data_IF_088008107629
#
_entry.id   IF_088008107629
#
_cell.length_a   1.000
_cell.length_b   1.000
_cell.length_c   1.000
_cell.angle_alpha   90.00
_cell.angle_beta   90.00
_cell.angle_gamma   90.00
#
_symmetry.space_group_name_H-M   'P 1'
#
loop_
_entity.id
_entity.type
_entity.pdbx_description
1 polymer ?
#
# COMPACT_ATOMS: atom_id res chain seq x y z
N UNK A 1 28.50 -15.91 24.70
CA UNK A 1 27.82 -16.44 23.46
C UNK A 1 26.29 -16.41 23.86
N UNK A 2 25.90 -15.98 24.53
CA UNK A 2 24.62 -15.98 25.07
C UNK A 2 23.30 -15.40 24.86
N UNK A 3 23.50 -14.50 24.12
CA UNK A 3 22.88 -13.07 23.92
C UNK A 3 21.98 -13.06 22.56
N UNK A 4 22.34 -13.84 21.53
CA UNK A 4 21.64 -14.19 20.20
C UNK A 4 20.04 -14.73 20.39
N UNK A 5 19.17 -13.83 20.05
CA UNK A 5 18.00 -14.41 20.04
C UNK A 5 17.05 -15.09 18.64
N UNK A 6 18.12 -14.37 17.50
CA UNK A 6 17.52 -14.96 16.50
C UNK A 6 19.03 -15.48 15.89
N UNK A 7 19.26 -16.74 15.17
CA UNK A 7 20.37 -17.20 14.45
C UNK A 7 19.89 -18.10 13.16
N UNK A 8 19.98 -17.83 11.49
CA UNK A 8 20.10 -18.19 10.85
C UNK A 8 21.36 -18.47 10.31
N UNK A 9 21.60 -19.81 9.72
CA UNK A 9 22.60 -20.53 8.92
C UNK A 9 22.29 -21.08 7.77
N UNK A 10 22.87 -20.86 6.33
CA UNK A 10 22.24 -20.89 5.05
C UNK A 10 20.77 -21.22 5.03
N UNK A 11 20.25 -20.38 5.75
CA UNK A 11 18.70 -20.11 5.84
C UNK A 11 17.94 -20.24 4.07
N UNK A 12 17.03 -20.75 3.88
CA UNK A 12 16.48 -20.65 2.77
C UNK A 12 14.44 -21.23 2.75
N UNK A 13 13.77 -20.88 1.87
CA UNK A 13 12.25 -21.35 2.12
C UNK A 13 11.71 -21.27 0.28
N UNK A 14 11.12 -22.59 0.42
CA UNK A 14 10.54 -22.70 -1.14
C UNK A 14 8.65 -23.02 -0.59
N UNK A 15 8.47 -22.39 -1.05
CA UNK A 15 6.72 -22.32 -1.26
C UNK A 15 6.37 -23.78 -2.00
N UNK A 16 5.28 -24.60 -1.76
CA UNK A 16 4.76 -25.89 -2.89
C UNK A 16 4.84 -26.03 -3.61
N UNK A 17 3.83 -24.37 -4.06
CA UNK A 17 3.14 -23.65 -5.34
C UNK A 17 4.17 -23.61 -6.09
N UNK A 18 5.32 -22.94 -5.62
CA UNK A 18 6.46 -22.47 -6.53
C UNK A 18 7.70 -23.25 -7.10
N UNK A 19 7.93 -23.14 -7.97
CA UNK A 19 9.19 -23.81 -8.82
C UNK A 19 10.06 -23.39 -8.42
N UNK A 20 10.95 -22.05 -8.03
CA UNK A 20 11.36 -21.71 -7.48
C UNK A 20 11.66 -21.53 -5.81
N UNK A 21 12.74 -21.73 -5.15
CA UNK A 21 12.99 -21.00 -3.56
C UNK A 21 12.29 -19.24 -3.73
N UNK A 22 11.76 -19.06 -2.45
CA UNK A 22 11.61 -17.48 -2.25
C UNK A 22 12.55 -17.03 -1.60
N UNK A 23 13.52 -17.02 -1.18
CA UNK A 23 14.78 -16.84 -0.63
C UNK A 23 15.82 -17.90 -0.41
N UNK A 24 17.34 -17.78 -0.03
CA UNK A 24 17.94 -19.00 -0.33
C UNK A 24 19.52 -17.94 0.77
N UNK A 25 20.20 -18.69 1.37
CA UNK A 25 21.23 -18.24 1.89
C UNK A 25 21.49 -17.45 2.48
N UNK A 26 20.41 -16.91 3.57
CA UNK A 26 20.50 -16.19 3.91
C UNK A 26 21.28 -16.52 5.34
N UNK A 27 22.42 -15.56 5.66
CA UNK A 27 23.06 -15.60 7.42
C UNK A 27 22.33 -14.84 8.06
N UNK A 28 21.99 -14.94 8.88
CA UNK A 28 21.23 -13.96 10.32
C UNK A 28 21.87 -14.09 11.89
N UNK A 29 22.14 -12.97 12.61
CA UNK A 29 22.18 -13.48 13.72
C UNK A 29 21.77 -11.88 14.39
N UNK A 30 20.82 -11.91 15.03
CA UNK A 30 20.08 -10.51 15.92
C UNK A 30 20.28 -11.01 17.46
N UNK A 31 21.05 -9.96 18.17
CA UNK A 31 21.26 -9.81 19.59
C UNK A 31 19.52 -9.38 20.17
N UNK A 32 19.78 -9.76 21.47
CA UNK A 32 18.38 -9.07 22.56
C UNK A 32 18.17 -7.67 22.07
N UNK A 33 17.10 -7.29 22.12
CA UNK A 33 17.05 -5.62 21.80
C UNK A 33 17.83 -4.56 20.52
N UNK A 34 18.19 -5.74 19.90
CA UNK A 34 18.90 -5.18 18.62
C UNK A 34 17.56 -4.85 17.66
N UNK A 35 17.77 -3.49 17.40
CA UNK A 35 16.88 -3.29 15.76
C UNK A 35 17.12 -3.18 14.56
N UNK A 36 16.76 -3.76 13.72
CA UNK A 36 17.11 -4.06 12.02
C UNK A 36 16.08 -3.73 10.99
N UNK A 37 17.04 -3.15 10.36
CA UNK A 37 16.33 -3.07 8.99
C UNK A 37 16.27 -3.73 7.68
N UNK A 38 15.44 -4.42 7.42
CA UNK A 38 15.68 -5.12 6.36
C UNK A 38 15.12 -4.39 4.73
N UNK A 39 15.94 -4.19 3.90
CA UNK A 39 14.92 -3.69 2.53
C UNK A 39 15.66 -4.81 1.72
N UNK A 40 14.97 -4.83 0.31
CA UNK A 40 15.01 -6.00 -0.49
C UNK A 40 13.76 -5.93 -1.66
N UNK A 41 14.13 -6.19 -2.92
CA UNK A 41 13.63 -5.73 -4.07
C UNK A 41 12.14 -6.44 -3.85
N UNK A 42 11.25 -6.25 -4.44
CA UNK A 42 10.09 -7.01 -4.66
C UNK A 42 10.15 -8.58 -5.14
N UNK A 43 9.42 -9.51 -4.05
CA UNK A 43 9.24 -10.49 -4.36
C UNK A 43 10.93 -11.23 -4.29
N UNK A 44 11.62 -10.40 -3.44
CA UNK A 44 13.25 -11.27 -2.68
C UNK A 44 12.91 -12.08 -1.44
N UNK A 45 11.53 -12.43 -1.12
CA UNK A 45 11.31 -13.21 -0.03
C UNK A 45 11.01 -12.58 1.02
N UNK A 46 10.90 -11.18 1.24
CA UNK A 46 11.40 -10.93 2.84
C UNK A 46 10.18 -10.92 3.51
N UNK A 47 9.07 -11.03 3.01
CA UNK A 47 7.51 -10.93 3.86
C UNK A 47 8.16 -12.59 4.70
N UNK A 48 8.40 -13.38 3.51
CA UNK A 48 8.50 -15.15 3.75
C UNK A 48 9.62 -15.46 4.23
N UNK A 49 10.93 -14.40 4.79
CA UNK A 49 11.97 -14.66 5.74
C UNK A 49 11.12 -14.17 7.59
N UNK A 50 10.25 -13.11 7.30
CA UNK A 50 9.67 -12.80 8.33
C UNK A 50 8.77 -13.85 8.81
N UNK A 51 7.93 -14.49 8.00
CA UNK A 51 7.32 -15.46 8.37
C UNK A 51 7.64 -16.68 8.94
N UNK A 52 8.57 -17.11 8.08
CA UNK A 52 9.77 -18.10 8.52
C UNK A 52 10.49 -17.57 10.03
N UNK A 53 10.84 -16.94 10.32
CA UNK A 53 11.45 -15.80 11.51
C UNK A 53 10.38 -16.02 13.01
N UNK A 54 8.73 -16.06 12.47
CA UNK A 54 7.83 -16.06 13.19
C UNK A 54 7.29 -17.55 13.69
N UNK A 55 7.87 -18.33 12.83
CA UNK A 55 7.58 -19.75 13.01
C UNK A 55 6.18 -20.07 12.33
N UNK A 56 5.53 -19.30 11.23
CA UNK A 56 4.02 -19.31 10.37
C UNK A 56 4.60 -20.18 9.44
N UNK A 57 6.18 -20.41 8.70
CA UNK A 57 5.85 -20.60 7.20
C UNK A 57 7.28 -21.97 7.96
N UNK A 58 6.55 -22.87 7.73
CA UNK A 58 7.07 -23.92 8.31
C UNK A 58 7.89 -25.45 7.16
N UNK A 59 8.77 -26.08 7.58
CA UNK A 59 8.89 -27.30 6.52
C UNK A 59 7.69 -28.42 6.94
N UNK A 60 6.93 -29.06 5.71
CA UNK A 60 5.46 -29.40 5.73
C UNK A 60 4.91 -29.59 4.58
N UNK A 61 3.36 -29.52 4.70
CA UNK A 61 2.78 -29.70 3.20
C UNK A 61 2.97 -28.09 2.23
N UNK A 62 3.27 -27.01 3.08
CA UNK A 62 3.29 -25.87 2.85
C UNK A 62 4.47 -25.27 2.05
N UNK A 63 5.43 -26.07 2.13
CA UNK A 63 6.49 -25.73 1.87
C UNK A 63 8.05 -26.44 2.58
N UNK A 64 8.83 -25.68 1.77
CA UNK A 64 10.48 -26.97 2.44
C UNK A 64 11.04 -25.60 2.97
N UNK A 65 12.00 -25.70 3.92
CA UNK A 65 12.64 -24.97 4.70
C UNK A 65 14.09 -25.76 4.39
N UNK A 66 15.14 -25.07 4.44
CA UNK A 66 16.82 -24.80 4.06
C UNK A 66 17.41 -24.45 5.01
N UNK A 67 18.63 -25.08 5.48
CA UNK A 67 19.36 -24.49 6.64
C UNK A 67 18.97 -24.77 8.23
N UNK A 68 19.46 -23.43 8.49
CA UNK A 68 19.07 -23.26 10.30
C UNK A 68 18.11 -22.25 10.63
N UNK A 69 17.51 -22.22 11.26
CA UNK A 69 17.04 -21.35 12.35
C UNK A 69 16.84 -21.66 13.48
N UNK A 70 16.75 -20.19 14.58
CA UNK A 70 16.32 -20.48 15.63
C UNK A 70 16.24 -19.53 16.60
N UNK A 71 15.35 -19.25 17.01
CA UNK A 71 14.17 -18.16 17.53
C UNK A 71 13.93 -18.60 18.91
N UNK A 72 15.08 -17.52 19.86
CA UNK A 72 14.18 -17.38 21.28
C UNK A 72 13.63 -16.80 21.84
N UNK A 73 12.66 -16.40 22.06
CA UNK A 73 11.81 -15.52 22.95
C UNK A 73 10.11 -15.59 22.05
N UNK A 74 9.41 -14.94 22.55
CA UNK A 74 8.24 -14.73 21.83
C UNK A 74 8.39 -14.07 20.91
N UNK A 75 7.43 -14.14 19.53
CA UNK A 75 7.76 -13.81 18.15
C UNK A 75 5.87 -13.13 18.35
N UNK A 76 6.30 -11.74 17.78
CA UNK A 76 5.00 -11.37 17.62
C UNK A 76 4.90 -10.52 15.97
N UNK A 77 4.22 -10.75 14.94
CA UNK A 77 4.18 -10.31 14.04
C UNK A 77 3.30 -9.47 13.43
N UNK A 78 3.24 -7.88 12.69
CA UNK A 78 2.70 -7.34 12.37
C UNK A 78 2.81 -7.61 10.73
N UNK A 79 1.57 -7.74 9.96
CA UNK A 79 1.61 -7.98 8.36
C UNK A 79 1.22 -6.46 7.76
N UNK A 80 1.78 -6.58 6.72
CA UNK A 80 1.64 -5.28 5.76
C UNK A 80 0.15 -5.18 5.66
N UNK A 81 -0.86 -6.01 6.09
CA UNK A 81 -1.88 -5.32 5.71
C UNK A 81 -2.99 -5.80 7.33
N UNK A 82 -2.89 -4.16 8.13
CA UNK A 82 -3.78 -4.22 9.30
C UNK A 82 -4.96 -4.93 9.17
N UNK A 83 -5.96 -4.35 7.98
CA UNK A 83 -7.32 -5.10 8.28
C UNK A 83 -7.20 -6.40 8.30
N UNK A 84 -6.17 -7.13 7.96
CA UNK A 84 -6.29 -8.97 7.74
C UNK A 84 -5.86 -9.36 8.95
N UNK A 85 -5.50 -8.55 10.53
CA UNK A 85 -4.98 -8.38 11.52
C UNK A 85 -6.40 -8.65 12.45
N UNK A 86 -7.07 -7.63 11.93
CA UNK A 86 -8.51 -6.97 13.22
C UNK A 86 -9.23 -8.29 13.13
N UNK A 87 -9.30 -8.58 14.27
CA UNK A 87 -10.59 -10.12 14.44
C UNK A 87 -11.57 -9.97 14.73
N UNK A 88 -10.98 -8.98 16.08
CA UNK A 88 -12.58 -8.54 17.03
C UNK A 88 -12.95 -7.06 16.30
N UNK A 89 -14.17 -6.90 17.13
CA UNK A 89 -14.96 -5.72 16.84
C UNK A 89 -14.71 -4.48 17.97
N UNK A 90 -13.97 -5.18 18.73
CA UNK A 90 -14.17 -3.79 20.23
C UNK A 90 -12.12 -3.77 20.32
N UNK A 91 -11.92 -2.94 20.25
CA UNK A 91 -10.66 -2.89 20.47
C UNK A 91 -10.00 -3.16 21.41
N UNK A 92 -10.32 -3.60 22.44
CA UNK A 92 -10.32 -3.96 24.08
C UNK A 92 -10.05 -5.31 23.94
N UNK A 93 -10.66 -6.14 23.39
CA UNK A 93 -11.15 -7.50 22.97
C UNK A 93 -10.15 -7.88 21.65
N UNK A 94 -10.16 -7.27 20.90
CA UNK A 94 -9.21 -7.82 19.70
C UNK A 94 -7.86 -7.56 20.40
N UNK A 95 -7.16 -6.49 21.20
CA UNK A 95 -5.89 -6.48 21.77
C UNK A 95 -5.94 -7.51 22.99
N UNK A 96 -6.88 -8.43 23.87
CA UNK A 96 -6.31 -9.41 24.39
C UNK A 96 -6.27 -10.70 23.61
N UNK A 97 -7.02 -10.26 22.29
CA UNK A 97 -6.96 -11.85 21.73
C UNK A 97 -5.82 -12.68 22.02
N UNK A 98 -4.92 -12.07 21.61
CA UNK A 98 -3.24 -13.10 21.65
C UNK A 98 -3.17 -13.27 22.87
N UNK A 99 -3.17 -12.40 24.05
CA UNK A 99 -3.19 -13.10 25.45
C UNK A 99 -3.61 -14.44 25.52
N UNK A 100 -4.87 -13.98 25.36
CA UNK A 100 -6.03 -15.21 25.45
C UNK A 100 -5.16 -16.72 24.95
N UNK A 101 -5.17 -16.58 23.67
CA UNK A 101 -4.83 -17.37 22.56
C UNK A 101 -3.09 -18.07 23.08
N UNK A 102 -2.41 -17.39 23.93
CA UNK A 102 -1.08 -17.98 25.26
C UNK A 102 -1.76 -18.14 25.83
N UNK A 103 -3.15 -18.74 26.80
CA UNK A 103 -3.49 -18.85 28.02
C UNK A 103 -3.10 -17.70 29.31
N UNK A 104 -2.83 -16.86 28.90
CA UNK A 104 -2.22 -15.50 30.06
C UNK A 104 -3.91 -15.48 30.73
N UNK A 105 -3.32 -15.19 32.12
CA UNK A 105 -4.21 -15.50 33.32
C UNK A 105 -5.45 -14.34 32.96
N UNK A 106 -6.79 -14.52 32.90
CA UNK A 106 -7.46 -12.73 33.05
C UNK A 106 -7.39 -12.27 33.82
N UNK A 107 -6.84 -11.87 35.32
CA UNK A 107 -6.42 -10.98 35.87
C UNK A 107 -5.19 -10.23 35.40
N UNK A 108 -4.42 -10.62 34.43
CA UNK A 108 -3.33 -10.36 33.69
C UNK A 108 -3.77 -9.79 32.33
N UNK A 109 -4.60 -10.06 31.69
CA UNK A 109 -4.84 -9.79 30.50
C UNK A 109 -5.24 -7.98 30.59
N UNK A 110 -6.69 -7.84 31.16
CA UNK A 110 -6.33 -6.19 30.95
C UNK A 110 -5.41 -5.22 31.35
N UNK A 111 -5.11 -5.11 32.62
CA UNK A 111 -3.69 -4.91 32.88
C UNK A 111 -2.68 -4.34 31.57
N UNK A 112 -2.49 -5.90 30.61
CA UNK A 112 -1.61 -6.09 29.92
C UNK A 112 -1.97 -4.84 28.36
N UNK A 113 -3.69 -5.39 28.22
CA UNK A 113 -4.32 -4.55 27.19
C UNK A 113 -4.18 -2.88 27.33
N UNK A 114 -4.57 -2.53 28.55
CA UNK A 114 -4.01 -0.86 29.07
C UNK A 114 -2.90 -0.42 28.82
N UNK A 115 -2.03 -1.10 29.27
CA UNK A 115 -0.76 -0.89 28.89
C UNK A 115 0.30 -1.10 27.75
N UNK A 116 -0.40 -1.82 26.70
CA UNK A 116 -0.11 -2.33 25.65
C UNK A 116 -0.54 -1.09 24.53
N UNK A 117 -2.07 -0.72 24.88
CA UNK A 117 -2.78 0.55 24.42
C UNK A 117 -1.81 2.10 24.46
N UNK A 118 -1.52 1.97 25.78
CA UNK A 118 -0.62 3.36 26.18
C UNK A 118 0.62 3.30 25.74
N UNK A 119 1.39 2.33 25.40
CA UNK A 119 2.63 1.97 24.62
C UNK A 119 2.50 2.49 23.31
N UNK A 120 1.73 2.31 22.56
CA UNK A 120 1.68 2.69 21.28
C UNK A 120 0.88 4.38 20.98
N UNK A 121 0.53 4.32 22.07
CA UNK A 121 -0.14 5.91 22.10
C UNK A 121 -1.95 5.71 21.80
N UNK A 122 -2.54 4.60 21.27
CA UNK A 122 -4.07 4.62 20.74
C UNK A 122 -4.66 4.39 22.21
N UNK A 123 -5.49 5.80 22.31
CA UNK A 123 -6.36 6.60 23.22
C UNK A 123 -7.18 6.45 22.76
N UNK A 124 -8.32 5.07 23.04
CA UNK A 124 -10.03 4.95 22.50
C UNK A 124 -10.33 4.14 23.42
N UNK A 125 -11.99 4.71 23.65
CA UNK A 125 -12.07 3.28 25.24
C UNK A 125 -11.92 2.26 23.78
N UNK A 126 -12.28 1.00 25.38
CA UNK A 126 -12.04 -0.48 24.92
C UNK A 126 -13.57 -1.35 23.81
N UNK A 127 -14.28 -0.12 24.29
CA UNK A 127 -15.55 -0.85 22.99
C UNK A 127 -15.43 -0.22 22.28
N UNK A 128 -14.44 0.80 21.44
CA UNK A 128 -14.86 1.37 20.59
C UNK A 128 -14.82 -0.06 19.36
N UNK A 129 -15.44 0.31 18.47
CA UNK A 129 -15.01 -0.46 17.09
C UNK A 129 -14.13 -0.59 16.11
N UNK A 130 -13.46 -1.12 15.98
CA UNK A 130 -12.28 -1.58 15.29
C UNK A 130 -12.40 -0.66 13.57
N UNK A 131 -13.95 -1.01 13.04
CA UNK A 131 -13.76 -0.46 11.61
C UNK A 131 -13.97 1.32 11.74
N UNK A 132 -14.03 1.54 12.76
CA UNK A 132 -13.90 3.20 12.92
C UNK A 132 -12.44 3.12 12.96
N UNK A 133 -11.53 2.79 13.11
CA UNK A 133 -10.14 3.67 13.27
C UNK A 133 -9.80 3.69 11.26
N UNK A 134 -8.88 4.69 12.08
CA UNK A 134 -7.68 5.20 11.00
C UNK A 134 -7.06 4.09 10.82
N UNK A 135 -6.12 3.87 9.26
CA UNK A 135 -5.35 3.07 9.31
C UNK A 135 -3.76 3.09 9.91
N UNK A 136 -3.56 4.09 10.33
CA UNK A 136 -2.38 4.34 11.53
C UNK A 136 -3.12 4.08 12.49
N UNK A 137 -4.32 4.14 13.20
CA UNK A 137 -4.61 3.58 14.27
C UNK A 137 -4.88 1.91 14.35
N UNK A 138 -4.88 1.38 13.04
CA UNK A 138 -5.15 -0.10 13.33
C UNK A 138 -3.63 -0.25 13.24
N UNK A 139 -2.72 0.21 12.24
CA UNK A 139 -1.79 -0.53 12.88
C UNK A 139 -1.45 -0.75 14.22
N UNK A 140 -1.47 0.39 14.85
CA UNK A 140 -0.95 0.94 16.62
C UNK A 140 -1.82 -0.76 17.09
N UNK A 141 -3.51 -0.40 17.00
CA UNK A 141 -3.91 -1.53 17.77
C UNK A 141 -3.05 -3.06 17.35
N UNK A 142 -2.96 -3.56 16.31
CA UNK A 142 -2.32 -4.90 15.78
C UNK A 142 -0.96 -4.63 16.54
N UNK A 143 -0.28 -3.51 16.89
CA UNK A 143 1.07 -3.56 17.58
C UNK A 143 0.62 -3.58 18.85
N UNK A 144 -0.26 -2.94 19.61
CA UNK A 144 -0.67 -2.93 20.70
C UNK A 144 -1.25 -4.87 21.50
N UNK A 145 -1.73 -5.35 19.92
CA UNK A 145 -2.14 -6.94 20.47
C UNK A 145 -1.00 -7.93 20.46
N UNK A 146 0.41 -7.27 19.78
CA UNK A 146 1.68 -8.09 19.87
C UNK A 146 1.82 -7.98 21.17
N UNK A 147 1.78 -6.51 21.56
CA UNK A 147 2.73 -6.12 22.88
C UNK A 147 1.90 -6.58 24.17
N UNK A 148 0.85 -6.74 24.51
CA UNK A 148 -0.06 -7.81 25.34
C UNK A 148 0.00 -9.74 25.12
N UNK A 149 0.40 -9.67 23.63
CA UNK A 149 0.58 -11.47 24.36
C UNK A 149 1.81 -11.30 24.54
N UNK A 150 3.27 -10.45 25.19
CA UNK A 150 4.08 -10.58 25.63
C UNK A 150 5.03 -10.42 24.52
N UNK A 151 5.15 -10.54 23.76
CA UNK A 151 6.80 -10.58 22.21
C UNK A 151 7.82 -9.89 22.81
N UNK A 152 8.58 -10.39 23.28
CA UNK A 152 10.40 -10.02 23.05
C UNK A 152 10.70 -9.44 21.75
N UNK A 153 10.25 -10.44 20.75
CA UNK A 153 10.72 -10.02 19.24
C UNK A 153 9.70 -9.26 18.24
N UNK A 154 9.76 -8.22 18.26
CA UNK A 154 8.70 -7.79 17.27
C UNK A 154 8.96 -7.57 15.64
N UNK A 155 8.29 -8.61 14.55
CA UNK A 155 8.41 -8.19 13.12
C UNK A 155 7.42 -7.63 12.74
N UNK A 156 8.06 -6.46 12.04
CA UNK A 156 7.06 -5.68 11.38
C UNK A 156 7.24 -5.94 9.59
N UNK A 157 6.26 -6.06 9.00
CA UNK A 157 6.24 -6.43 7.62
C UNK A 157 5.65 -5.17 6.93
N UNK A 158 6.45 -4.20 6.23
CA UNK A 158 6.17 -3.21 5.41
C UNK A 158 5.12 -2.27 6.43
N UNK A 159 5.23 -2.04 7.91
CA UNK A 159 4.06 -0.94 8.37
C UNK A 159 3.86 0.07 8.18
N UNK A 160 4.27 0.65 7.26
CA UNK A 160 4.11 2.35 7.20
C UNK A 160 3.65 2.39 5.58
N UNK A 161 2.75 1.05 5.20
CA UNK A 161 2.72 1.03 3.84
C UNK A 161 1.43 1.50 4.03
N UNK A 162 0.77 2.31 3.28
CA UNK A 162 -0.56 2.52 2.64
C UNK A 162 -1.07 3.57 3.98
N UNK A 163 -0.34 4.06 4.82
CA UNK A 163 -0.63 5.30 5.33
C UNK A 163 -0.28 6.49 4.82
N UNK A 164 -1.04 8.00 5.20
CA UNK A 164 -0.74 8.91 4.58
C UNK A 164 0.76 9.49 5.42
N UNK A 165 1.29 10.40 5.15
CA UNK A 165 2.53 10.88 6.17
C UNK A 165 2.39 11.27 7.37
N UNK A 166 0.99 11.57 8.14
CA UNK A 166 0.81 11.80 9.59
C UNK A 166 0.97 10.29 10.48
N UNK A 167 0.25 9.42 9.70
CA UNK A 167 0.13 8.14 10.22
C UNK A 167 1.65 7.18 10.29
N UNK A 168 2.06 7.58 8.94
CA UNK A 168 3.57 7.03 8.89
C UNK A 168 4.51 7.62 9.98
N UNK A 169 4.49 8.93 10.31
CA UNK A 169 5.33 9.13 11.30
C UNK A 169 5.06 8.62 13.06
N UNK A 170 3.17 8.80 13.08
CA UNK A 170 2.62 7.72 14.13
C UNK A 170 3.34 6.58 14.67
N UNK A 171 3.49 6.08 13.71
CA UNK A 171 3.60 4.80 13.83
C UNK A 171 5.19 4.20 14.00
N UNK A 172 5.91 4.86 13.36
CA UNK A 172 7.39 5.01 13.43
C UNK A 172 7.27 5.33 15.09
N UNK A 173 6.83 6.74 15.11
CA UNK A 173 7.14 7.26 16.65
C UNK A 173 6.56 5.98 17.73
N UNK A 174 5.53 5.15 17.52
CA UNK A 174 4.99 4.19 18.51
C UNK A 174 5.76 3.43 18.57
N UNK A 175 6.48 2.58 17.28
CA UNK A 175 7.31 1.45 17.44
C UNK A 175 8.93 1.96 18.29
N UNK A 176 9.24 2.93 18.11
CA UNK A 176 10.70 3.95 18.62
C UNK A 176 10.06 3.87 20.11
N UNK A 177 8.62 4.23 20.79
CA UNK A 177 8.82 4.43 21.68
C UNK A 177 8.34 2.97 22.73
N UNK A 178 7.59 2.19 22.03
CA UNK A 178 7.84 0.45 22.61
C UNK A 178 8.89 -0.15 22.48
N UNK A 179 9.78 0.20 21.35
CA UNK A 179 11.16 -1.04 21.76
C UNK A 179 11.92 0.25 22.74
N UNK A 180 11.81 1.55 22.93
CA UNK A 180 12.97 2.19 23.88
C UNK A 180 11.63 1.73 25.63
N UNK A 181 10.61 1.52 25.37
CA UNK A 181 9.89 1.26 26.90
C UNK A 181 10.60 -0.33 27.34
N UNK A 182 10.27 -1.44 26.40
CA UNK A 182 10.21 -3.07 26.66
C UNK A 182 11.62 -3.50 26.63
N UNK A 183 12.20 -2.66 25.63
CA UNK A 183 14.03 -3.48 25.46
C UNK A 183 13.60 -4.64 24.37
N UNK A 184 12.45 -4.64 23.68
CA UNK A 184 12.52 -5.84 22.48
C UNK A 184 13.25 -5.76 21.26
N UNK A 185 13.38 -6.53 21.04
CA UNK A 185 14.05 -6.92 19.77
C UNK A 185 13.03 -6.53 18.80
N UNK A 186 13.61 -6.01 17.32
CA UNK A 186 13.02 -5.44 16.19
C UNK A 186 13.52 -5.78 14.90
N UNK A 187 12.58 -6.84 13.87
CA UNK A 187 13.35 -6.66 13.07
C UNK A 187 12.01 -5.67 11.85
N UNK A 188 11.84 -4.75 11.34
CA UNK A 188 11.53 -3.72 10.26
C UNK A 188 11.54 -4.32 8.95
N UNK A 189 10.74 -4.56 7.92
CA UNK A 189 11.04 -4.82 6.46
C UNK A 189 10.48 -3.10 6.05
N UNK A 190 10.93 -2.76 5.24
CA UNK A 190 10.49 -1.34 4.53
C UNK A 190 10.78 -1.36 3.14
N UNK A 191 9.94 -0.47 2.12
CA UNK A 191 9.77 -0.04 0.94
C UNK A 191 10.76 1.40 1.04
N UNK A 192 10.32 2.48 1.89
CA UNK A 192 11.18 3.78 2.00
C UNK A 192 11.36 3.74 3.29
N UNK A 193 12.96 3.19 3.53
CA UNK A 193 13.79 3.21 4.96
C UNK A 193 13.92 4.15 5.34
N UNK A 194 14.04 5.77 4.89
CA UNK A 194 14.37 6.53 5.11
C UNK A 194 13.71 7.38 6.61
N UNK A 195 12.21 6.46 6.92
CA UNK A 195 12.28 7.20 8.15
C UNK A 195 12.84 6.20 9.41
N UNK A 196 13.16 5.35 9.34
CA UNK A 196 13.56 4.22 10.17
C UNK A 196 15.30 4.44 10.43
N UNK A 197 15.84 5.48 9.48
CA UNK A 197 17.45 5.15 10.25
C UNK A 197 17.66 5.69 10.87
N UNK A 198 17.41 6.49 11.72
CA UNK A 198 17.36 7.60 13.01
C UNK A 198 17.48 6.07 14.06
N UNK A 199 16.90 5.48 14.13
CA UNK A 199 16.30 4.42 14.92
C UNK A 199 16.75 2.80 15.25
N UNK A 200 16.73 2.40 14.11
CA UNK A 200 17.63 1.23 13.70
C UNK A 200 19.24 0.82 14.10
N UNK A 201 19.32 -0.09 14.58
CA UNK A 201 20.82 -0.53 14.97
C UNK A 201 21.72 -1.09 13.89
N UNK A 202 21.09 -1.88 12.87
CA UNK A 202 21.89 -2.55 11.68
C UNK A 202 20.77 -2.55 10.74
N UNK A 203 21.64 -2.86 9.36
CA UNK A 203 20.77 -2.49 7.87
C UNK A 203 21.39 -4.24 7.61
N UNK A 204 20.27 -4.74 6.76
CA UNK A 204 20.45 -5.65 5.94
C UNK A 204 19.56 -5.56 4.52
N UNK A 205 20.30 -5.97 2.94
CA UNK A 205 19.45 -5.96 2.22
C UNK A 205 19.49 -7.31 1.24
N UNK A 206 18.09 -7.82 1.40
CA UNK A 206 18.31 -9.01 0.15
C UNK A 206 18.14 -9.41 -0.81
N UNK A 207 18.85 -10.23 -1.38
CA UNK A 207 18.76 -10.22 -2.71
C UNK A 207 18.90 -11.13 -2.95
N UNK A 208 18.73 -11.70 -4.63
CA UNK A 208 18.55 -13.62 -4.98
C UNK A 208 19.83 -14.39 -4.52
N UNK A 209 20.87 -13.72 -4.15
CA UNK A 209 21.94 -14.12 -3.75
C UNK A 209 22.15 -14.50 -1.99
N UNK A 210 21.19 -13.88 -1.81
CA UNK A 210 21.14 -14.01 -0.10
C UNK A 210 21.08 -12.35 0.96
N UNK A 211 20.97 -12.59 2.11
CA UNK A 211 21.27 -11.58 3.00
C UNK A 211 22.19 -11.03 3.37
N UNK A 212 22.74 -9.45 2.90
CA UNK A 212 23.80 -8.94 2.55
C UNK A 212 23.60 -7.22 3.88
N UNK A 213 25.05 -7.47 4.67
CA UNK A 213 25.17 -6.37 5.28
C UNK A 213 24.88 -5.33 4.48
N UNK A 214 24.10 -4.17 5.17
CA UNK A 214 24.16 -3.05 4.30
C UNK A 214 24.52 -1.72 5.26
N UNK A 215 24.26 -0.49 4.85
CA UNK A 215 24.51 0.60 5.75
C UNK A 215 23.43 1.74 5.15
N UNK A 216 23.32 2.91 6.17
CA UNK A 216 22.33 4.24 5.68
C UNK A 216 23.03 4.87 4.30
N UNK A 217 24.03 4.76 4.04
CA UNK A 217 24.75 5.41 2.55
C UNK A 217 24.29 4.29 1.56
N UNK A 218 23.88 3.27 1.79
CA UNK A 218 23.62 2.05 0.77
C UNK A 218 21.94 1.71 0.64
N UNK A 219 21.12 2.68 1.29
CA UNK A 219 19.57 2.43 1.23
C UNK A 219 19.29 3.11 0.10
N UNK A 220 18.17 2.09 -0.57
CA UNK A 220 17.82 2.84 -1.96
C UNK A 220 17.38 3.96 -2.17
N UNK A 221 17.44 4.94 -2.21
CA UNK A 221 17.49 6.03 -2.54
C UNK A 221 15.60 6.01 -3.67
N UNK A 222 14.98 7.14 -3.40
CA UNK A 222 13.84 7.47 -4.22
C UNK A 222 14.23 7.36 -5.81
N UNK A 223 13.49 6.48 -6.35
CA UNK A 223 13.68 6.54 -8.12
C UNK A 223 13.85 7.86 -8.57
N UNK A 224 15.36 8.18 -9.50
CA UNK A 224 15.06 9.54 -10.15
C UNK A 224 13.76 9.13 -11.51
N UNK A 225 12.78 10.91 -11.39
CA UNK A 225 11.62 10.58 -12.37
C UNK A 225 11.88 12.13 -13.42
N UNK A 226 11.20 12.42 -14.22
CA UNK A 226 11.38 13.44 -15.06
C UNK A 226 10.41 14.22 -13.63
N UNK A 227 10.32 15.74 -13.55
CA UNK A 227 9.76 16.53 -12.87
C UNK A 227 8.19 16.97 -13.46
N UNK A 228 7.67 17.22 -12.39
CA UNK A 228 5.80 17.77 -12.88
C UNK A 228 6.15 19.11 -13.90
N UNK A 229 5.02 19.51 -14.60
CA UNK A 229 5.01 19.96 -15.80
C UNK A 229 4.39 21.28 -14.91
N UNK A 230 4.30 22.38 -15.06
CA UNK A 230 3.44 23.71 -14.83
C UNK A 230 2.48 23.99 -15.62
N UNK A 231 1.38 23.77 -15.19
CA UNK A 231 -0.32 24.19 -16.04
C UNK A 231 -0.07 25.49 -15.78
N UNK A 232 -0.35 25.60 -17.42
CA UNK A 232 -1.05 27.74 -17.83
C UNK A 232 -2.03 27.93 -17.14
N UNK A 233 -1.98 28.75 -16.67
CA UNK A 233 -3.66 29.89 -16.19
C UNK A 233 -4.61 29.17 -17.22
N UNK A 234 -4.59 28.99 -18.42
CA UNK A 234 -5.50 29.13 -19.42
C UNK A 234 -5.98 27.65 -20.18
N UNK A 235 -5.51 26.80 -19.58
CA UNK A 235 -5.64 25.27 -19.47
C UNK A 235 -6.64 25.14 -19.53
N UNK A 236 -7.40 24.08 -20.80
CA UNK A 236 -8.76 23.83 -20.95
C UNK A 236 -8.72 23.20 -19.77
N UNK A 237 -10.44 22.92 -19.14
CA UNK A 237 -10.74 22.37 -18.07
C UNK A 237 -11.31 20.54 -18.62
N UNK A 238 -10.66 19.68 -17.79
CA UNK A 238 -11.15 18.21 -18.43
C UNK A 238 -12.53 18.21 -18.04
N UNK A 239 -12.53 18.47 -15.99
CA UNK A 239 -13.21 17.79 -14.75
C UNK A 239 -13.42 19.26 -14.49
N UNK A 240 -14.74 19.69 -14.05
CA UNK A 240 -15.30 20.24 -12.91
C UNK A 240 -16.54 19.95 -12.08
N UNK A 241 -15.83 20.22 -10.54
CA UNK A 241 -17.36 19.69 -9.72
C UNK A 241 -17.96 21.36 -9.46
N UNK A 242 -19.27 21.02 -9.07
CA UNK A 242 -20.22 22.21 -8.30
C UNK A 242 -20.79 21.29 -7.14
N UNK A 243 -20.53 22.38 -6.04
CA UNK A 243 -20.90 22.06 -4.69
C UNK A 243 -21.10 20.39 -4.49
N UNK A 244 -20.02 19.59 -5.48
CA UNK A 244 -20.41 17.93 -4.74
C UNK A 244 -20.20 17.24 -3.66
N UNK A 245 -21.43 16.79 -3.54
CA UNK A 245 -21.11 15.97 -2.12
C UNK A 245 -21.44 14.22 -2.45
N UNK A 246 -20.44 14.02 -2.26
CA UNK A 246 -20.57 12.51 -2.29
C UNK A 246 -20.93 11.17 -1.56
N UNK A 247 -21.06 11.92 0.12
CA UNK A 247 -20.62 10.73 1.13
C UNK A 247 -20.76 12.24 2.16
N UNK A 248 -21.00 11.56 3.42
CA UNK A 248 -20.95 12.77 4.70
C UNK A 248 -19.76 13.83 4.57
N UNK A 249 -19.78 15.05 4.98
CA UNK A 249 -18.98 15.95 4.68
C UNK A 249 -19.51 17.18 3.84
N UNK A 250 -18.56 18.07 3.75
CA UNK A 250 -19.28 19.64 2.86
C UNK A 250 -18.77 19.32 1.43
N UNK A 251 -19.74 20.01 0.68
CA UNK A 251 -19.70 19.82 -0.77
C UNK A 251 -18.15 20.77 -1.47
N UNK A 252 -18.00 19.92 -2.27
CA UNK A 252 -16.48 20.14 -2.95
C UNK A 252 -16.56 20.61 -4.64
N UNK A 253 -16.04 21.79 -4.76
CA UNK A 253 -15.13 22.12 -5.79
C UNK A 253 -13.57 22.05 -6.36
N UNK A 254 -13.92 20.81 -7.30
CA UNK A 254 -12.30 20.48 -7.72
C UNK A 254 -12.61 20.91 -9.46
N UNK A 255 -11.31 21.27 -9.68
CA UNK A 255 -10.91 21.53 -11.27
C UNK A 255 -9.87 20.65 -11.78
N UNK A 256 -9.77 20.42 -12.85
CA UNK A 256 -9.19 18.95 -13.76
C UNK A 256 -8.30 19.32 -15.01
N UNK A 257 -7.77 20.13 -15.13
CA UNK A 257 -6.42 20.44 -16.49
C UNK A 257 -6.45 19.65 -17.13
N UNK A 258 -7.12 19.90 -18.16
CA UNK A 258 -7.34 18.64 -19.78
C UNK A 258 -6.09 18.65 -20.19
N UNK A 259 -5.50 17.30 -20.09
CA UNK A 259 -3.78 16.82 -20.79
C UNK A 259 -2.83 17.30 -19.96
N UNK A 260 -2.85 17.21 -18.53
CA UNK A 260 -2.84 17.62 -17.73
C UNK A 260 -2.26 16.03 -16.45
N UNK A 261 -1.61 16.06 -15.58
CA UNK A 261 -1.51 15.02 -14.34
C UNK A 261 -2.14 15.73 -13.04
N UNK A 262 -3.37 15.55 -12.67
CA UNK A 262 -3.48 15.94 -11.29
C UNK A 262 -3.69 15.14 -10.33
N UNK A 263 -2.82 15.02 -8.99
CA UNK A 263 -2.69 14.27 -7.58
C UNK A 263 -3.88 14.99 -6.88
N UNK A 264 -4.62 14.19 -6.47
CA UNK A 264 -5.24 14.63 -5.53
C UNK A 264 -4.72 13.76 -3.79
N UNK A 265 -4.43 14.34 -3.02
CA UNK A 265 -4.08 14.38 -1.52
C UNK A 265 -4.58 14.51 -0.38
N UNK A 266 -4.57 14.10 0.72
CA UNK A 266 -5.38 14.14 1.91
C UNK A 266 -5.61 13.09 2.87
N UNK A 267 -5.97 13.63 4.16
CA UNK A 267 -5.66 12.49 5.19
C UNK A 267 -6.41 11.02 4.83
N UNK A 268 -6.20 9.89 5.58
CA UNK A 268 -6.80 8.95 5.03
C UNK A 268 -8.56 8.90 5.82
N UNK A 269 -9.85 8.32 4.87
CA UNK A 269 -11.10 8.63 5.56
C UNK A 269 -11.35 10.05 4.86
N UNK A 270 -11.01 10.96 4.37
CA UNK A 270 -11.57 12.00 4.10
C UNK A 270 -12.49 11.71 2.86
N UNK A 271 -12.82 10.82 2.33
CA UNK A 271 -13.38 10.61 1.19
C UNK A 271 -12.93 10.31 0.13
N UNK A 272 -11.23 10.23 -0.43
CA UNK A 272 -10.73 10.35 -1.71
C UNK A 272 -10.95 9.06 -2.38
N UNK A 273 -11.44 8.19 -2.13
CA UNK A 273 -11.54 7.04 -3.04
C UNK A 273 -13.27 6.93 -3.44
N UNK A 274 -14.02 7.57 -2.97
CA UNK A 274 -15.52 7.73 -2.78
C UNK A 274 -15.52 9.36 -3.83
N UNK A 275 -14.84 9.99 -3.79
CA UNK A 275 -14.82 11.14 -4.63
C UNK A 275 -14.53 10.49 -6.25
N UNK A 276 -12.92 10.04 -6.05
CA UNK A 276 -12.66 9.31 -7.47
C UNK A 276 -13.70 8.67 -8.52
N UNK A 277 -14.53 7.79 -7.48
CA UNK A 277 -15.49 6.56 -7.79
C UNK A 277 -16.53 7.48 -8.74
N UNK A 278 -17.25 8.82 -7.84
CA UNK A 278 -18.23 9.44 -8.52
C UNK A 278 -17.41 10.11 -9.54
N UNK A 279 -16.51 10.88 -9.43
CA UNK A 279 -15.62 11.11 -10.90
C UNK A 279 -15.76 10.32 -12.05
N UNK A 280 -15.17 9.06 -11.61
CA UNK A 280 -15.60 8.00 -12.69
C UNK A 280 -16.67 7.82 -13.06
N UNK A 281 -17.93 8.34 -12.53
CA UNK A 281 -19.28 7.65 -12.72
C UNK A 281 -19.62 6.44 -12.21
N UNK A 282 -18.97 5.52 -11.45
CA UNK A 282 -19.39 4.44 -10.24
C UNK A 282 -20.28 4.25 -9.63
N UNK A 283 -20.01 5.18 -8.84
CA UNK A 283 -21.06 5.89 -7.72
C UNK A 283 -22.00 7.46 -8.28
N UNK A 284 -23.08 7.47 -7.64
CA UNK A 284 -24.07 8.60 -7.90
C UNK A 284 -23.79 9.55 -6.29
N UNK A 285 -23.27 11.01 -6.92
CA UNK A 285 -23.35 12.04 -6.48
C UNK A 285 -24.98 12.22 -5.79
N UNK A 286 -24.45 12.84 -3.95
CA UNK A 286 -25.37 12.85 -2.83
C UNK A 286 -26.06 13.93 -3.27
N UNK A 287 -25.29 15.31 -3.82
CA UNK A 287 -25.86 16.42 -4.22
C UNK A 287 -24.33 17.24 -5.11
N UNK A 288 -24.90 18.32 -5.85
CA UNK A 288 -23.86 18.85 -6.91
C UNK A 288 -24.27 18.28 -8.31
N UNK A 289 -23.16 18.49 -9.22
CA UNK A 289 -22.98 18.23 -10.46
C UNK A 289 -21.37 18.05 -10.57
N UNK A 290 -21.32 17.33 -11.82
CA UNK A 290 -19.84 16.64 -12.01
C UNK A 290 -20.09 17.73 -14.00
N UNK A 291 -19.16 18.63 -14.04
CA UNK A 291 -19.37 18.85 -15.55
C UNK A 291 -17.74 18.52 -16.51
N UNK A 292 -17.99 17.38 -17.45
CA UNK A 292 -16.70 17.18 -18.42
C UNK A 292 -16.59 17.89 -19.56
N UNK A 293 -15.31 18.16 -19.89
CA UNK A 293 -15.00 18.79 -21.17
C UNK A 293 -15.76 17.76 -22.29
N UNK A 294 -16.10 18.84 -23.80
CA UNK A 294 -16.70 18.58 -24.97
C UNK A 294 -16.06 16.75 -25.12
N UNK A 295 -14.42 17.30 -25.10
CA UNK A 295 -13.42 15.81 -25.54
C UNK A 295 -14.10 14.88 -24.63
N UNK A 296 -14.22 14.77 -23.78
CA UNK A 296 -14.05 13.51 -22.44
C UNK A 296 -15.80 13.12 -22.76
N UNK A 297 -17.11 14.20 -22.68
CA UNK A 297 -18.49 13.99 -23.21
C UNK A 297 -18.58 12.89 -24.21
N UNK A 298 -18.06 13.65 -25.27
CA UNK A 298 -18.41 13.13 -26.60
C UNK A 298 -20.07 13.37 -26.90
N UNK A 299 -20.49 14.13 -26.66
CA UNK A 299 -22.24 14.67 -27.11
C UNK A 299 -22.97 13.96 -25.96
N UNK A 300 -22.18 12.99 -25.10
CA UNK A 300 -22.96 12.44 -23.58
C UNK A 300 -23.87 13.76 -23.17
N UNK A 301 -25.06 13.96 -22.90
CA UNK A 301 -26.00 14.78 -22.33
C UNK A 301 -26.28 14.44 -20.61
N UNK A 302 -26.11 13.36 -20.48
CA UNK A 302 -26.67 12.87 -18.86
C UNK A 302 -25.70 12.64 -17.79
N UNK A 303 -25.69 12.79 -16.56
CA UNK A 303 -24.13 12.50 -15.81
C UNK A 303 -23.93 11.69 -15.75
N UNK A 304 -22.38 11.43 -15.53
CA UNK A 304 -21.63 10.10 -15.50
C UNK A 304 -22.32 8.82 -14.82
N UNK A 305 -22.75 8.98 -14.03
CA UNK A 305 -23.28 7.92 -13.18
C UNK A 305 -24.71 7.33 -13.89
N UNK A 306 -24.63 7.79 -14.80
CA UNK A 306 -25.90 7.18 -15.45
C UNK A 306 -25.60 6.94 -17.27
N UNK A 307 -24.21 7.32 -17.79
CA UNK A 307 -23.74 6.23 -18.59
C UNK A 307 -23.86 4.84 -19.16
N UNK A 308 -23.80 4.76 -19.70
CA UNK A 308 -23.92 2.95 -20.15
C UNK A 308 -22.43 2.72 -20.00
N UNK A 309 -22.32 1.45 -19.44
CA UNK A 309 -21.11 0.60 -18.78
C UNK A 309 -19.56 0.87 -20.29
N UNK A 310 -20.29 0.54 -21.73
CA UNK A 310 -19.40 0.57 -22.70
C UNK A 310 -18.99 2.45 -22.94
N UNK A 311 -20.27 3.45 -22.30
CA UNK A 311 -19.81 4.56 -22.64
C UNK A 311 -18.89 5.60 -21.63
N UNK A 312 -18.74 4.61 -20.87
CA UNK A 312 -17.83 4.95 -19.43
C UNK A 312 -16.42 4.47 -19.90
N UNK A 313 -16.23 2.85 -20.26
CA UNK A 313 -14.82 2.18 -20.69
C UNK A 313 -14.27 2.92 -21.65
N UNK A 314 -14.94 3.55 -22.89
CA UNK A 314 -14.35 4.27 -23.90
C UNK A 314 -13.66 5.72 -23.52
N UNK A 315 -14.18 6.32 -22.21
CA UNK A 315 -14.01 7.99 -21.97
C UNK A 315 -13.15 7.61 -20.93
N UNK A 316 -13.25 6.63 -19.53
CA UNK A 316 -12.67 6.98 -18.39
C UNK A 316 -12.47 5.39 -17.81
N UNK A 317 -11.00 5.31 -17.96
CA UNK A 317 -10.06 4.67 -17.16
C UNK A 317 -10.17 4.18 -15.51
N UNK A 318 -10.28 3.42 -15.00
CA UNK A 318 -10.23 3.47 -13.68
C UNK A 318 -9.08 2.07 -12.92
N UNK A 319 -8.53 2.58 -11.91
CA UNK A 319 -7.87 1.35 -11.49
C UNK A 319 -7.88 1.76 -10.26
N UNK A 320 -8.49 0.18 -9.90
CA UNK A 320 -8.95 0.44 -8.59
C UNK A 320 -7.81 0.08 -7.19
N UNK A 321 -8.26 0.44 -5.72
CA UNK A 321 -7.27 0.90 -4.49
C UNK A 321 -6.36 -1.19 -4.65
N UNK A 322 -7.53 -2.21 -4.80
CA UNK A 322 -7.01 -3.59 -4.51
C UNK A 322 -7.27 -3.94 -5.95
N UNK A 323 -6.39 -4.46 -6.78
CA UNK A 323 -6.55 -4.87 -7.99
C UNK A 323 -7.77 -6.15 -8.63
N UNK A 324 -7.58 -7.05 -7.37
CA UNK A 324 -8.19 -8.13 -7.77
C UNK A 324 -9.66 -7.99 -7.66
N UNK A 325 -10.65 -7.09 -6.71
CA UNK A 325 -11.68 -6.70 -7.16
C UNK A 325 -12.21 -6.07 -8.70
N UNK A 326 -11.05 -5.75 -9.58
CA UNK A 326 -11.37 -5.74 -10.88
C UNK A 326 -11.56 -7.29 -11.91
N UNK A 327 -10.86 -8.32 -11.40
CA UNK A 327 -10.35 -9.40 -12.40
C UNK A 327 -11.74 -10.03 -12.73
N UNK A 328 -11.92 -10.87 -13.69
CA UNK A 328 -13.25 -11.37 -14.02
C UNK A 328 -13.08 -12.39 -14.52
N UNK A 329 -12.03 -12.56 -15.57
CA UNK A 329 -11.79 -13.53 -16.48
C UNK A 329 -10.89 -14.85 -16.06
N UNK A 330 -10.89 -15.90 -16.33
CA UNK A 330 -9.69 -17.03 -16.34
C UNK A 330 -8.44 -16.57 -16.57
N UNK A 331 -7.84 -16.03 -17.21
CA UNK A 331 -6.77 -15.65 -17.70
C UNK A 331 -6.17 -14.03 -18.16
N UNK A 332 -4.74 -13.30 -17.80
CA UNK A 332 -4.62 -12.40 -18.10
C UNK A 332 -4.34 -11.79 -19.50
N UNK A 333 -4.62 -12.30 -20.51
CA UNK A 333 -4.95 -12.04 -21.48
C UNK A 333 -6.50 -11.48 -22.09
N UNK A 334 -7.22 -12.68 -21.51
CA UNK A 334 -8.59 -12.39 -21.90
C UNK A 334 -9.07 -11.18 -20.91
N UNK A 335 -8.04 -10.86 -19.85
CA UNK A 335 -8.80 -9.34 -18.79
C UNK A 335 -8.73 -8.68 -19.58
N UNK A 336 -7.49 -8.20 -20.16
CA UNK A 336 -6.90 -6.93 -20.74
C UNK A 336 -8.20 -6.92 -22.20
N UNK A 337 -8.09 -8.28 -22.72
CA UNK A 337 -9.11 -8.17 -24.25
C UNK A 337 -10.42 -7.94 -23.97
N UNK A 338 -11.06 -7.92 -22.53
CA UNK A 338 -12.44 -8.12 -21.99
C UNK A 338 -13.35 -6.74 -22.26
N UNK A 339 -12.53 -5.47 -22.61
CA UNK A 339 -13.02 -4.43 -23.08
C UNK A 339 -13.50 -4.59 -24.96
N UNK A 340 -13.21 -5.96 -25.54
CA UNK A 340 -13.34 -5.58 -26.56
C UNK A 340 -11.81 -4.60 -27.61
N UNK A 341 -10.50 -4.47 -26.99
CA UNK A 341 -9.46 -3.93 -27.48
C UNK A 341 -9.01 -5.07 -28.85
N UNK A 342 -8.46 -4.65 -29.54
CA UNK A 342 -7.39 -5.59 -30.63
C UNK A 342 -6.65 -6.31 -30.20
N UNK A 343 -6.30 -7.13 -30.71
CA UNK A 343 -4.80 -8.22 -29.73
C UNK A 343 -3.64 -7.52 -30.15
N UNK A 344 -3.49 -6.63 -31.02
CA UNK A 344 -2.30 -6.37 -31.39
C UNK A 344 -1.92 -5.32 -30.14
N UNK A 345 -3.31 -4.56 -29.88
CA UNK A 345 -3.01 -3.66 -28.36
C UNK A 345 -3.01 -4.21 -26.95
N UNK A 346 -3.38 -4.98 -26.85
CA UNK A 346 -3.02 -6.53 -26.26
C UNK A 346 -2.38 -6.86 -25.54
N UNK A 347 -1.34 -7.12 -26.60
CA UNK A 347 0.00 -7.95 -27.48
C UNK A 347 1.33 -7.10 -26.48
N UNK A 348 0.84 -5.63 -27.07
CA UNK A 348 1.79 -4.11 -26.60
C UNK A 348 1.80 -3.92 -25.21
N UNK A 349 0.64 -3.74 -24.81
CA UNK A 349 0.37 -3.86 -23.61
C UNK A 349 0.95 -4.71 -22.12
N UNK A 350 0.78 -5.42 -22.76
CA UNK A 350 1.17 -7.23 -21.68
C UNK A 350 2.84 -6.84 -21.81
N UNK A 351 3.41 -6.51 -23.37
CA UNK A 351 5.12 -7.07 -23.34
C UNK A 351 5.29 -5.76 -22.62
N UNK A 352 4.87 -4.25 -22.72
CA UNK A 352 5.58 -2.78 -22.10
C UNK A 352 4.92 -3.05 -20.66
N UNK A 353 4.04 -3.69 -20.08
CA UNK A 353 4.05 -4.19 -18.36
C UNK A 353 4.34 -5.39 -18.16
N UNK A 354 5.41 -6.08 -19.22
CA UNK A 354 5.70 -7.22 -18.98
C UNK A 354 5.26 -8.54 -18.31
N UNK A 355 4.02 -8.71 -18.26
CA UNK A 355 3.22 -9.45 -18.53
C UNK A 355 2.56 -10.96 -19.54
N UNK A 356 3.55 -10.98 -20.02
CA UNK A 356 3.79 -11.86 -21.67
C UNK A 356 4.30 -12.96 -21.16
N UNK A 357 5.15 -13.54 -20.06
CA UNK A 357 5.30 -14.60 -19.47
C UNK A 357 3.79 -14.91 -18.63
N UNK A 358 3.47 -14.07 -18.24
CA UNK A 358 1.98 -14.83 -17.72
C UNK A 358 0.83 -14.60 -18.17
N UNK A 359 0.79 -14.22 -19.45
CA UNK A 359 -0.63 -13.91 -20.48
C UNK A 359 -1.31 -15.20 -20.42
N UNK A 360 -1.31 -16.41 -20.21
CA UNK A 360 -1.94 -17.25 -19.79
C UNK A 360 -2.50 -18.05 -18.96
N UNK A 361 -1.47 -17.25 -17.33
CA UNK A 361 -1.92 -17.54 -16.02
C UNK A 361 -3.07 -17.02 -15.68
N UNK A 362 -3.59 -17.71 -14.64
CA UNK A 362 -5.11 -16.93 -13.76
C UNK A 362 -4.94 -15.72 -13.08
N UNK A 363 -5.51 -14.53 -13.48
CA UNK A 363 -5.16 -13.02 -12.45
C UNK A 363 -4.77 -13.78 -11.34
N UNK A 364 -5.64 -13.97 -10.69
CA UNK A 364 -5.82 -14.84 -8.91
C UNK A 364 -4.56 -15.77 -8.86
N UNK A 365 -3.60 -15.98 -9.01
CA UNK A 365 -2.37 -16.50 -9.42
C UNK A 365 -1.17 -15.79 -9.35
N UNK A 366 -1.74 -14.52 -9.91
CA UNK A 366 -0.11 -13.47 -10.33
C UNK A 366 0.17 -12.64 -9.02
N UNK A 367 1.65 -12.60 -8.55
CA UNK A 367 2.04 -11.88 -7.46
C UNK A 367 1.26 -10.49 -7.48
N UNK A 368 1.45 -9.76 -6.24
CA UNK A 368 0.77 -8.23 -6.04
C UNK A 368 1.08 -7.21 -6.85
N UNK A 369 2.23 -7.08 -7.26
CA UNK A 369 2.70 -6.57 -8.35
C UNK A 369 2.45 -6.89 -10.11
N UNK A 370 2.61 -8.26 -10.31
CA UNK A 370 2.09 -8.26 -11.61
C UNK A 370 0.13 -7.93 -11.92
N UNK A 371 -0.45 -8.12 -10.53
CA UNK A 371 -1.85 -7.94 -10.19
C UNK A 371 -2.04 -6.44 -10.43
N UNK A 372 -1.27 -6.16 -10.06
CA UNK A 372 -1.34 -3.66 -10.26
C UNK A 372 -0.83 -3.51 -11.60
N UNK A 373 0.20 -4.15 -12.31
CA UNK A 373 0.44 -3.81 -13.84
C UNK A 373 -0.88 -4.38 -14.71
N UNK A 374 -1.60 -5.23 -14.39
CA UNK A 374 -2.68 -6.05 -14.82
C UNK A 374 -4.22 -4.90 -14.67
N UNK A 375 -3.83 -4.45 -13.71
CA UNK A 375 -5.27 -3.27 -13.34
C UNK A 375 -4.86 -2.16 -14.31
N UNK A 376 -4.12 -1.65 -14.00
CA UNK A 376 -3.23 -0.75 -14.96
C UNK A 376 -3.30 -0.84 -16.89
N UNK A 377 -3.44 -2.31 -16.82
CA UNK A 377 -3.10 -2.83 -18.22
C UNK A 377 -5.05 -2.28 -18.72
N UNK A 378 -5.69 -2.96 -18.12
CA UNK A 378 -6.96 -3.16 -18.49
C UNK A 378 -7.58 -1.79 -18.40
N UNK A 379 -7.05 -0.84 -17.42
CA UNK A 379 -7.57 0.70 -17.88
C UNK A 379 -7.52 1.27 -19.08
N UNK A 380 -6.20 1.43 -19.32
CA UNK A 380 -5.28 1.67 -20.58
C UNK A 380 -5.68 1.04 -21.66
N UNK A 381 -6.50 0.18 -21.94
CA UNK A 381 -6.41 -0.55 -23.23
C UNK A 381 -7.50 0.06 -24.05
N UNK A 382 -8.12 0.64 -23.67
CA UNK A 382 -9.45 1.44 -24.59
C UNK A 382 -8.98 3.34 -24.95
N UNK A 383 -7.74 3.11 -24.34
CA UNK A 383 -7.61 4.88 -24.68
C UNK A 383 -8.32 5.96 -24.02
N UNK A 384 -8.32 6.04 -22.89
CA UNK A 384 -9.30 6.75 -22.26
C UNK A 384 -9.22 8.02 -22.46
N UNK A 385 -9.79 9.20 -22.52
CA UNK A 385 -9.60 10.52 -22.29
C UNK A 385 -8.85 11.07 -21.14
N UNK A 386 -10.06 10.46 -20.10
CA UNK A 386 -9.56 10.88 -18.48
C UNK A 386 -9.05 8.85 -17.94
N UNK A 387 -8.10 9.21 -17.18
CA UNK A 387 -7.40 8.05 -16.36
C UNK A 387 -7.37 8.33 -15.11
N UNK A 388 -8.08 7.33 -14.32
CA UNK A 388 -8.25 7.11 -12.71
C UNK A 388 -7.22 6.72 -12.11
N UNK A 389 -6.70 7.30 -10.93
CA UNK A 389 -5.48 6.26 -10.53
C UNK A 389 -5.60 6.10 -8.91
N UNK A 390 -6.41 4.61 -8.37
CA UNK A 390 -6.22 5.09 -6.96
C UNK A 390 -5.28 3.93 -6.33
N UNK A 391 -4.28 5.09 -5.62
CA UNK A 391 -3.17 4.57 -5.24
C UNK A 391 -1.98 3.75 -5.99
N UNK A 392 -2.27 4.00 -7.65
CA UNK A 392 -1.66 3.03 -8.48
C UNK A 392 0.05 2.91 -8.37
N UNK A 393 0.71 2.92 -7.19
CA UNK A 393 2.00 2.36 -7.29
C UNK A 393 2.48 1.29 -5.37
N UNK A 394 0.94 1.47 -5.09
CA UNK A 394 0.83 0.80 -3.61
C UNK A 394 1.54 -0.75 -4.05
N UNK A 395 2.02 -1.30 -3.12
CA UNK A 395 3.31 -2.01 -3.32
C UNK A 395 3.94 -2.69 -3.72
N UNK A 396 4.93 -1.57 -5.12
CA UNK A 396 5.33 -1.59 -6.19
C UNK A 396 6.93 -1.49 -5.87
N UNK A 397 7.83 -3.03 -6.24
CA UNK A 397 8.91 -2.09 -6.12
C UNK A 397 9.50 -1.24 -7.34
N UNK A 398 10.72 -0.56 -6.95
CA UNK A 398 11.27 0.94 -7.36
C UNK A 398 11.14 0.89 -8.68
N UNK A 399 11.63 -0.31 -9.56
CA UNK A 399 11.79 -0.54 -10.84
C UNK A 399 10.00 -0.75 -11.58
N UNK A 400 9.23 -1.35 -10.99
CA UNK A 400 7.86 -1.37 -11.42
C UNK A 400 7.06 -0.12 -11.21
N UNK A 401 7.45 0.60 -10.31
CA UNK A 401 7.40 2.24 -9.62
C UNK A 401 7.81 2.94 -10.87
N UNK A 402 9.01 3.07 -11.14
CA UNK A 402 9.34 4.11 -12.47
C UNK A 402 8.71 3.52 -13.81
N UNK A 403 8.15 2.17 -14.12
CA UNK A 403 7.54 1.74 -15.44
C UNK A 403 6.43 2.41 -15.52
N UNK A 404 5.67 1.99 -14.27
CA UNK A 404 3.82 3.08 -13.92
C UNK A 404 4.08 4.23 -14.03
N UNK A 405 5.01 5.04 -13.13
CA UNK A 405 4.95 6.02 -13.45
C UNK A 405 5.38 7.25 -14.68
N UNK A 406 6.24 6.10 -15.76
CA UNK A 406 6.73 6.77 -16.91
C UNK A 406 5.83 6.40 -17.70
N UNK A 407 4.94 5.67 -17.84
CA UNK A 407 3.91 5.49 -19.15
C UNK A 407 2.86 6.08 -18.46
N UNK A 408 2.42 6.66 -17.01
CA UNK A 408 1.06 7.37 -16.78
C UNK A 408 1.98 8.95 -17.58
N UNK A 409 2.95 9.47 -17.61
CA UNK A 409 3.79 10.62 -17.81
C UNK A 409 3.47 10.84 -19.27
N UNK A 410 3.87 9.14 -20.24
CA UNK A 410 3.55 9.25 -21.47
C UNK A 410 2.57 9.29 -22.07
N UNK A 411 1.52 8.91 -21.20
CA UNK A 411 -0.27 9.53 -21.12
C UNK A 411 -0.32 10.46 -21.42
N UNK A 412 -0.38 11.53 -20.21
CA UNK A 412 -0.20 12.89 -20.26
C UNK A 412 0.72 13.61 -21.08
N UNK A 413 1.89 13.30 -21.96
CA UNK A 413 2.34 14.04 -22.73
C UNK A 413 1.65 13.98 -24.39
N UNK A 414 0.47 12.76 -24.31
CA UNK A 414 -0.28 12.33 -25.49
C UNK A 414 -1.43 13.50 -25.56
N UNK A 415 -1.10 14.17 -24.23
CA UNK A 415 -2.87 15.20 -24.19
C UNK A 415 -3.70 14.49 -23.36
N UNK A 416 -3.00 13.19 -22.95
CA UNK A 416 -4.49 12.39 -21.91
C UNK A 416 -4.36 13.12 -20.58
N UNK A 417 -5.76 13.17 -20.03
CA UNK A 417 -6.25 13.56 -18.68
C UNK A 417 -5.98 12.44 -17.60
N UNK A 418 -4.92 12.90 -16.65
CA UNK A 418 -4.93 11.62 -15.70
C UNK A 418 -5.53 12.33 -14.42
N UNK A 419 -6.21 11.86 -13.44
CA UNK A 419 -6.30 12.03 -12.14
C UNK A 419 -5.49 10.67 -11.27
N UNK A 420 -4.82 11.13 -10.26
CA UNK A 420 -4.34 9.91 -9.48
C UNK A 420 -4.36 10.59 -7.52
N UNK A 421 -4.74 9.59 -6.80
CA UNK A 421 -4.87 9.49 -5.62
C UNK A 421 -3.59 8.54 -5.06
N UNK A 422 -2.71 9.73 -4.42
CA UNK A 422 -1.26 8.76 -3.60
C UNK A 422 -0.46 9.86 -2.52
N UNK A 423 0.08 9.30 -1.80
CA UNK A 423 0.92 10.27 -1.45
C UNK A 423 2.63 9.89 -0.92
N UNK A 424 2.93 9.06 -2.49
CA UNK A 424 3.60 8.67 -2.79
C UNK A 424 4.92 10.29 -3.55
N UNK A 425 5.64 10.92 -2.70
CA UNK A 425 6.29 11.96 -2.94
C UNK A 425 7.34 12.02 -4.38
N UNK A 426 7.15 10.59 -4.51
CA UNK A 426 8.22 10.38 -6.15
C UNK A 426 7.25 11.01 -7.19
N UNK A 427 6.34 10.27 -6.87
CA UNK A 427 4.76 10.15 -7.78
C UNK A 427 4.62 11.98 -7.59
N UNK A 428 4.51 12.38 -7.00
CA UNK A 428 3.88 13.85 -6.84
C UNK A 428 5.19 14.56 -7.24
N UNK A 429 6.23 14.58 -7.01
CA UNK A 429 7.24 15.49 -7.48
C UNK A 429 6.96 15.28 -9.21
N UNK A 430 6.93 13.90 -9.36
CA UNK A 430 6.68 13.38 -11.00
C UNK A 430 6.06 13.90 -11.99
N UNK A 431 4.61 13.86 -11.08
CA UNK A 431 2.91 13.72 -11.71
C UNK A 431 2.06 14.80 -11.27
N UNK A 432 2.36 15.72 -10.26
CA UNK A 432 1.49 15.83 -9.86
C UNK A 432 1.70 17.42 -10.56
N UNK A 433 1.26 18.03 -11.58
CA UNK A 433 1.35 19.15 -12.59
C UNK A 433 0.31 20.07 -12.18
N UNK A 434 -0.73 19.37 -11.12
CA UNK A 434 -1.80 19.80 -10.55
C UNK A 434 -1.76 19.34 -9.16
N UNK A 435 -2.10 19.90 -8.35
CA UNK A 435 -2.65 19.59 -6.42
C UNK A 435 -3.81 19.80 -6.52
N UNK A 436 -4.58 18.97 -5.50
CA UNK A 436 -5.71 18.99 -5.33
C UNK A 436 -5.48 18.27 -3.88
N UNK A 437 -6.32 19.22 -2.81
CA UNK A 437 -5.64 18.52 -1.25
C UNK A 437 -7.16 18.82 -0.62
N UNK A 438 -7.50 17.06 -0.19
CA UNK A 438 -9.27 17.14 0.09
C UNK A 438 -8.98 17.34 1.59
N UNK A 439 -9.65 18.18 2.72
CA UNK A 439 -9.60 18.79 3.88
C UNK A 439 -11.30 18.23 4.39
N UNK A 440 -11.11 17.61 5.87
CA UNK A 440 -12.56 17.76 6.21
C UNK A 440 -12.31 19.02 6.85
N UNK A 441 -13.99 19.72 7.37
CA UNK A 441 -14.13 21.00 7.84
C UNK A 441 -13.82 20.90 8.89
N UNK A 442 -13.33 20.00 9.72
CA UNK A 442 -12.81 20.11 11.32
C UNK A 442 -11.45 20.53 11.09
N UNK A 443 -10.60 20.35 10.33
CA UNK A 443 -8.75 20.17 10.10
C UNK A 443 -8.98 21.87 10.39
N UNK A 444 -8.22 21.96 11.75
CA UNK A 444 -7.39 23.38 11.98
C UNK A 444 -6.68 23.83 10.52
N UNK A 445 -7.25 24.81 10.23
CA UNK A 445 -5.98 26.01 9.29
C UNK A 445 -4.89 25.99 9.53
N UNK A 446 -3.73 24.84 9.46
CA UNK A 446 -2.53 25.69 9.83
C UNK A 446 -2.25 26.53 8.47
N UNK A 447 -1.67 27.66 9.21
CA UNK A 447 -1.46 29.28 8.19
C UNK A 447 -0.16 28.97 7.75
N UNK A 448 -0.26 28.82 5.77
CA UNK A 448 0.68 29.77 4.88
C UNK A 448 2.00 30.35 5.73
N UNK A 449 2.79 29.95 6.04
CA UNK A 449 4.08 30.28 6.00
C UNK A 449 5.14 30.49 5.13
N UNK A 450 4.90 31.79 3.94
CA UNK A 450 5.32 32.76 3.00
C UNK A 450 6.87 31.45 2.41
#
# INVERSE_FOLDING_TARGET
MGDQVIQAQGLGYKHATRPNPAFTGVDLSVSRGERVLLTGDSGAGKSTLLAVLAGLAAHGEDGQIFGTVKVNGTVGMVLQDPEAQTILTRVGDDVAFGAENMGISPEEIWPRVHEALDAVGLHVPLDHNTAHLSGGQKQRLTLAGVLAMGADIILLDEPTANLDPEGRDDVVRAVDAVCRRTGATLIVVEHRPAHWVDFVDTFYHLTAEGLQPSGPDQLPMPPQLPPALEVPANADCALRTHDLQVAFGSPRNIVVPEGYSTVITGKNGVGKTTLVQALAGLVAPLSGAIEYSPRIRNGLTASSHRWKSRDLAQRIGYVFQEPEHQFVTANVREEVALSGAPKHRVDELLQRLRLDHVASANPFTLSGGEKRRLSVATALVNAPELLILDEPTFGQDDRTFVEIVSLIRELANAGKTIMSITHDEAFVGSLGDHMEELRNDDDPVDGVSV
#
